data_IF_255592554833
#
_entry.id   IF_255592554833
#
_cell.length_a   1.000
_cell.length_b   1.000
_cell.length_c   1.000
_cell.angle_alpha   90.00
_cell.angle_beta   90.00
_cell.angle_gamma   90.00
#
_symmetry.space_group_name_H-M   'P 1'
#
loop_
_entity.id
_entity.type
_entity.pdbx_description
1 polymer ?
#
# COMPACT_ATOMS: atom_id res chain seq x y z
N UNK A 1 -18.69 -17.72 -16.12
CA UNK A 1 -18.03 -16.72 -16.46
C UNK A 1 -18.07 -15.11 -15.44
N UNK A 2 -16.90 -15.19 -14.62
CA UNK A 2 -16.74 -13.69 -13.41
C UNK A 2 -16.62 -12.59 -14.39
N UNK A 3 -17.64 -11.74 -14.44
CA UNK A 3 -17.65 -10.34 -14.94
C UNK A 3 -16.31 -9.93 -14.17
N UNK A 4 -15.52 -8.68 -15.41
CA UNK A 4 -14.35 -8.37 -14.40
C UNK A 4 -14.96 -7.20 -13.44
N UNK A 5 -14.35 -7.14 -13.04
CA UNK A 5 -14.72 -5.82 -11.90
C UNK A 5 -13.66 -4.94 -11.93
N UNK A 6 -13.84 -3.57 -11.62
CA UNK A 6 -13.37 -1.91 -12.16
C UNK A 6 -13.45 -1.81 -10.92
N UNK A 7 -12.52 -0.66 -10.66
CA UNK A 7 -12.39 0.22 -9.46
C UNK A 7 -13.11 1.61 -10.63
N UNK A 8 -14.62 2.25 -9.65
CA UNK A 8 -14.94 2.86 -10.13
C UNK A 8 -14.58 4.66 -9.07
N UNK A 9 -14.89 4.40 -7.83
CA UNK A 9 -14.84 5.21 -7.22
C UNK A 9 -13.97 4.91 -5.77
N UNK A 10 -13.11 6.17 -5.45
CA UNK A 10 -12.41 5.84 -4.32
C UNK A 10 -12.33 6.62 -3.47
N UNK A 11 -11.58 6.56 -2.16
CA UNK A 11 -11.65 7.90 -1.34
C UNK A 11 -10.46 7.02 -0.62
N UNK A 12 -9.67 8.23 0.38
CA UNK A 12 -8.86 8.16 1.60
C UNK A 12 -8.92 8.41 2.89
N UNK A 13 -9.04 8.07 3.94
CA UNK A 13 -8.82 8.59 5.19
C UNK A 13 -7.75 8.52 5.67
N UNK A 14 -7.46 9.79 6.09
CA UNK A 14 -5.63 10.00 7.00
C UNK A 14 -6.38 10.44 8.76
N UNK A 15 -6.07 9.31 9.25
CA UNK A 15 -6.62 10.04 10.44
C UNK A 15 -7.92 9.99 11.30
N UNK A 16 -8.81 9.45 10.02
CA UNK A 16 -10.47 9.54 10.61
C UNK A 16 -10.83 10.40 9.50
N UNK A 17 -10.23 11.13 9.22
CA UNK A 17 -10.66 12.65 8.00
C UNK A 17 -10.76 11.63 6.57
N UNK A 18 -12.19 12.65 6.31
CA UNK A 18 -12.16 12.05 4.73
C UNK A 18 -11.57 12.51 3.67
N UNK A 19 -10.84 12.22 2.91
CA UNK A 19 -10.27 13.34 1.59
C UNK A 19 -11.04 13.06 0.27
N UNK A 20 -12.46 12.88 0.12
CA UNK A 20 -13.01 12.73 -0.89
C UNK A 20 -12.76 14.16 -1.41
N UNK A 21 -12.87 13.77 -3.15
CA UNK A 21 -12.75 14.81 -3.64
C UNK A 21 -11.04 15.91 -3.76
N UNK A 22 -10.67 15.33 -3.22
CA UNK A 22 -9.11 15.64 -3.28
C UNK A 22 -8.11 14.94 -3.54
N UNK A 23 -8.14 13.55 -2.70
CA UNK A 23 -7.15 12.83 -3.09
C UNK A 23 -7.48 12.40 -4.95
N UNK A 24 -6.39 12.41 -5.32
CA UNK A 24 -6.31 12.58 -7.11
C UNK A 24 -5.93 10.86 -7.15
N UNK A 25 -4.65 10.37 -7.00
CA UNK A 25 -4.40 8.76 -6.68
C UNK A 25 -4.25 8.20 -5.15
N UNK A 26 -3.87 6.73 -5.47
CA UNK A 26 -3.43 6.68 -4.82
C UNK A 26 -2.94 5.11 -4.88
N UNK A 27 -1.61 5.19 -4.58
CA UNK A 27 -0.84 3.46 -4.75
C UNK A 27 -0.37 3.32 -3.13
N UNK A 28 -1.79 1.70 -3.12
CA UNK A 28 -1.60 0.74 -1.56
C UNK A 28 -0.01 -0.03 -1.94
N UNK A 29 0.16 -0.11 -0.90
CA UNK A 29 1.35 -1.30 -0.63
C UNK A 29 1.66 -2.17 -1.09
N UNK A 30 3.03 -2.23 -2.17
CA UNK A 30 2.72 -3.67 -2.70
C UNK A 30 3.87 -4.90 -1.89
N UNK A 31 2.85 -5.65 -1.63
CA UNK A 31 3.12 -6.52 -0.51
C UNK A 31 4.27 -7.43 -1.35
N UNK A 32 5.77 -7.16 -0.99
CA UNK A 32 6.58 -8.27 -1.56
C UNK A 32 7.03 -8.84 0.15
N UNK A 33 7.62 -10.06 -0.35
CA UNK A 33 8.41 -11.22 0.66
C UNK A 33 9.72 -10.90 -0.13
N UNK A 34 10.66 -10.82 1.50
CA UNK A 34 11.68 -10.92 0.92
C UNK A 34 12.43 -12.82 0.69
N UNK A 35 12.61 -13.05 -0.36
CA UNK A 35 12.90 -14.16 -0.82
C UNK A 35 14.91 -14.78 -0.88
N UNK A 36 15.13 -15.28 0.26
CA UNK A 36 16.46 -15.58 -0.63
C UNK A 36 16.53 -17.32 -1.14
N UNK A 37 17.28 -17.23 -2.16
CA UNK A 37 17.57 -18.46 -2.98
C UNK A 37 18.42 -19.49 -2.08
N UNK A 38 17.97 -20.61 -1.57
CA UNK A 38 18.45 -21.23 -1.11
C UNK A 38 19.04 -23.06 -1.66
N UNK A 39 19.67 -23.47 -1.91
CA UNK A 39 20.25 -25.01 -1.97
C UNK A 39 21.03 -25.84 -1.45
N UNK A 40 20.28 -26.69 -0.53
CA UNK A 40 20.99 -27.88 0.56
C UNK A 40 21.98 -28.73 -0.43
N UNK A 41 22.70 -29.53 0.39
CA UNK A 41 23.16 -30.92 -0.58
C UNK A 41 21.97 -31.68 -1.06
N UNK A 42 22.22 -32.11 -2.06
CA UNK A 42 21.40 -33.46 -2.90
C UNK A 42 20.39 -32.47 -3.39
N UNK A 43 19.89 -30.79 -3.86
CA UNK A 43 19.19 -30.48 -4.02
C UNK A 43 19.67 -30.29 -5.80
N UNK A 44 18.55 -30.41 -6.66
CA UNK A 44 18.89 -30.58 -8.06
C UNK A 44 18.60 -28.79 -8.19
N UNK A 45 17.72 -28.08 -7.65
CA UNK A 45 17.29 -26.35 -7.83
C UNK A 45 17.66 -25.77 -6.72
N UNK A 46 17.81 -24.52 -6.67
CA UNK A 46 17.53 -23.76 -5.51
C UNK A 46 15.91 -23.28 -5.25
N UNK A 47 15.83 -23.23 -3.96
CA UNK A 47 14.01 -23.01 -3.39
C UNK A 47 14.14 -21.83 -2.50
N UNK A 48 12.82 -20.82 -2.84
CA UNK A 48 13.01 -19.42 -2.55
C UNK A 48 12.74 -19.52 -1.16
N UNK A 49 12.86 -19.16 -0.05
CA UNK A 49 13.01 -19.31 1.37
C UNK A 49 12.55 -17.65 1.68
N UNK A 50 11.24 -17.99 2.47
CA UNK A 50 10.62 -16.61 3.27
C UNK A 50 11.30 -16.24 4.24
N UNK A 51 11.80 -14.88 4.02
CA UNK A 51 12.48 -14.22 5.68
C UNK A 51 11.45 -12.84 5.63
N UNK A 52 10.31 -12.92 5.15
CA UNK A 52 9.46 -11.32 5.95
C UNK A 52 9.01 -10.68 4.73
N UNK A 53 8.77 -9.89 5.13
CA UNK A 53 8.02 -8.48 4.39
C UNK A 53 9.63 -7.85 3.83
N UNK A 54 9.45 -7.66 2.68
CA UNK A 54 10.61 -6.79 1.84
C UNK A 54 10.44 -5.32 2.56
N UNK A 55 11.84 -4.46 2.71
CA UNK A 55 11.97 -3.00 3.46
C UNK A 55 10.51 -2.15 2.92
N UNK A 56 10.71 -2.16 1.53
CA UNK A 56 9.46 -0.93 1.63
C UNK A 56 8.10 -1.79 1.50
N UNK A 57 7.65 -3.45 1.72
CA UNK A 57 6.77 -3.85 1.45
C UNK A 57 5.06 -2.86 1.84
N UNK A 58 5.68 -2.12 2.85
CA UNK A 58 4.58 -1.40 3.61
C UNK A 58 4.35 -0.20 3.22
N UNK A 59 5.01 0.61 1.89
CA UNK A 59 5.14 2.12 1.73
C UNK A 59 3.49 2.22 0.71
N UNK A 60 3.04 3.16 1.04
CA UNK A 60 2.08 3.67 0.65
C UNK A 60 2.51 5.07 0.62
N UNK A 61 1.86 5.46 -1.02
CA UNK A 61 1.83 6.60 -1.55
C UNK A 61 0.20 6.96 -1.61
N UNK A 62 0.38 8.49 -1.78
CA UNK A 62 -0.87 9.25 -2.36
C UNK A 62 -0.97 10.87 -2.69
N UNK A 63 -1.74 11.03 -3.43
CA UNK A 63 -1.38 12.41 -4.12
C UNK A 63 -2.73 12.91 -3.43
N UNK A 64 -2.87 14.36 -3.59
CA UNK A 64 -3.68 15.95 -3.56
C UNK A 64 -3.73 16.46 -4.41
N UNK A 65 -4.84 16.93 -5.00
CA UNK A 65 -4.37 18.09 -5.67
C UNK A 65 -4.66 19.26 -5.29
N UNK A 66 -3.85 19.72 -4.42
CA UNK A 66 -3.74 20.70 -3.74
C UNK A 66 -2.80 20.92 -2.70
N UNK A 67 -2.49 21.82 -1.60
CA UNK A 67 -1.83 21.67 -0.61
C UNK A 67 -2.77 21.62 0.74
N UNK A 68 -2.08 20.66 1.55
CA UNK A 68 -3.34 20.45 2.72
C UNK A 68 -2.56 20.57 3.51
N UNK A 69 -2.18 21.74 4.33
CA UNK A 69 -2.00 21.97 5.45
C UNK A 69 -2.12 21.28 6.52
N UNK A 70 -2.77 20.21 6.86
CA UNK A 70 -2.79 19.27 8.13
C UNK A 70 -1.58 17.90 7.45
N UNK A 71 -1.85 17.62 6.35
CA UNK A 71 -0.81 16.44 6.11
C UNK A 71 0.65 17.35 5.94
N UNK A 72 1.38 18.46 5.72
CA UNK A 72 2.39 18.97 6.10
C UNK A 72 2.87 18.68 7.34
N UNK A 73 1.93 19.07 8.42
CA UNK A 73 1.90 19.12 10.32
C UNK A 73 2.55 17.17 10.06
N UNK A 74 2.12 16.50 9.77
CA UNK A 74 2.43 15.05 10.00
C UNK A 74 3.63 14.91 9.84
N UNK A 75 4.02 15.18 8.89
CA UNK A 75 5.65 15.51 8.80
C UNK A 75 6.56 15.83 9.64
N UNK A 76 7.34 14.52 10.02
CA UNK A 76 8.08 14.03 11.15
C UNK A 76 7.62 13.72 12.29
N UNK A 77 6.33 13.11 12.23
CA UNK A 77 5.89 12.54 13.08
C UNK A 77 6.09 11.20 13.93
N UNK A 78 5.79 10.39 14.72
CA UNK A 78 5.98 8.67 15.23
C UNK A 78 5.97 8.00 13.73
N UNK A 79 5.99 7.37 13.93
CA UNK A 79 6.46 5.75 12.90
C UNK A 79 5.06 5.32 12.73
N UNK A 80 3.98 5.34 13.86
CA UNK A 80 2.56 4.83 13.90
C UNK A 80 1.96 5.98 13.66
N UNK A 81 2.26 7.33 13.28
CA UNK A 81 1.85 8.90 14.38
C UNK A 81 0.83 9.02 12.88
N UNK A 82 0.56 8.52 11.53
CA UNK A 82 -0.34 8.78 10.37
C UNK A 82 -1.28 7.56 9.95
N UNK A 83 -2.61 7.39 10.24
CA UNK A 83 -3.07 6.18 9.85
C UNK A 83 -3.48 6.41 8.67
N UNK A 84 -3.92 5.69 7.67
CA UNK A 84 -4.31 5.19 6.34
C UNK A 84 -4.92 4.34 6.04
N UNK A 85 -6.35 5.16 5.69
CA UNK A 85 -7.63 3.90 5.07
C UNK A 85 -7.86 3.66 3.32
N UNK A 86 -7.23 3.30 3.13
CA UNK A 86 -8.03 2.92 1.19
C UNK A 86 -10.06 2.77 1.69
N UNK A 87 -10.45 3.13 0.95
CA UNK A 87 -11.96 2.93 0.35
C UNK A 87 -12.24 2.75 -0.73
N UNK A 88 -12.38 1.90 -1.73
CA UNK A 88 -12.96 2.05 -2.81
C UNK A 88 -14.37 0.62 -3.38
N UNK A 89 -14.64 1.45 -4.33
CA UNK A 89 -16.01 0.67 -5.04
C UNK A 89 -14.99 0.24 -5.98
N UNK A 90 -15.76 -1.18 -6.14
CA UNK A 90 -15.32 -2.54 -6.90
C UNK A 90 -16.74 -2.27 -7.74
N UNK A 91 -17.12 -2.21 -9.26
CA UNK A 91 -18.33 -2.70 -9.85
C UNK A 91 -18.15 -4.07 -10.38
N UNK A 92 -18.76 -5.01 -11.25
CA UNK A 92 -18.82 -5.86 -11.94
C UNK A 92 -19.72 -5.28 -13.29
#
# INVERSE_FOLDING_TARGET
MAVPKHLRFFTLFVDGENEVGKVTSVTPPKLTRKTDSYRGGGMMGAVSIDLGLDDSALDASFVMGGAVRALFLKYGGTIDGTLLRFAGEYYT
#
